data_IF_133114243679
#
_entry.id   IF_133114243679
#
_cell.length_a   1.000
_cell.length_b   1.000
_cell.length_c   1.000
_cell.angle_alpha   90.00
_cell.angle_beta   90.00
_cell.angle_gamma   90.00
#
_symmetry.space_group_name_H-M   'P 1'
#
loop_
_entity.id
_entity.type
_entity.pdbx_description
1 polymer ?
#
# COMPACT_ATOMS: atom_id res chain seq x y z
N UNK A 1 -37.10 10.52 -15.07
CA UNK A 1 -35.93 9.35 -15.25
C UNK A 1 -34.62 10.84 -14.76
N UNK A 2 -33.96 10.64 -13.53
CA UNK A 2 -33.15 11.20 -13.16
C UNK A 2 -31.82 11.18 -14.32
N UNK A 3 -31.27 12.39 -14.36
CA UNK A 3 -29.95 12.77 -14.99
C UNK A 3 -28.66 12.02 -14.78
N UNK A 4 -28.76 11.01 -14.41
CA UNK A 4 -27.29 10.40 -14.06
C UNK A 4 -26.10 11.22 -14.53
N UNK A 5 -25.42 12.32 -13.61
CA UNK A 5 -24.40 13.01 -14.36
C UNK A 5 -22.94 11.84 -14.47
N UNK A 6 -22.51 12.12 -14.96
CA UNK A 6 -21.23 10.98 -15.27
C UNK A 6 -19.95 11.38 -15.34
N UNK A 7 -19.10 10.63 -15.02
CA UNK A 7 -18.06 11.63 -14.89
C UNK A 7 -17.41 11.64 -16.11
N UNK A 8 -16.15 12.63 -16.37
CA UNK A 8 -15.05 12.53 -17.40
C UNK A 8 -14.51 11.22 -18.40
N UNK A 9 -14.74 10.06 -17.36
CA UNK A 9 -14.40 8.78 -17.64
C UNK A 9 -15.42 7.97 -18.22
N UNK A 10 -16.86 8.40 -18.17
CA UNK A 10 -18.04 7.71 -18.54
C UNK A 10 -18.28 6.76 -17.06
N UNK A 11 -17.83 7.02 -15.85
CA UNK A 11 -18.35 6.37 -14.34
C UNK A 11 -19.44 7.20 -13.57
N UNK A 12 -20.57 6.20 -13.13
CA UNK A 12 -21.28 7.17 -11.88
C UNK A 12 -20.23 7.95 -10.72
N UNK A 13 -20.62 8.68 -10.21
CA UNK A 13 -20.13 9.67 -9.05
C UNK A 13 -19.84 8.60 -7.71
N UNK A 14 -20.40 7.49 -7.56
CA UNK A 14 -20.18 6.51 -6.46
C UNK A 14 -19.31 5.07 -7.81
N UNK A 15 -18.98 4.90 -8.53
CA UNK A 15 -18.39 3.86 -9.09
C UNK A 15 -17.19 3.88 -9.23
N UNK A 16 -16.12 2.61 -8.18
CA UNK A 16 -15.25 2.38 -8.23
C UNK A 16 -14.51 2.25 -9.33
N UNK A 17 -13.09 2.81 -9.79
CA UNK A 17 -12.01 2.24 -10.77
C UNK A 17 -12.17 0.53 -10.40
N UNK A 18 -12.30 0.25 -11.83
CA UNK A 18 -11.71 -1.16 -12.07
C UNK A 18 -10.63 -1.94 -11.00
N UNK A 19 -10.68 -2.76 -10.36
CA UNK A 19 -9.70 -3.31 -9.21
C UNK A 19 -9.15 -4.42 -9.62
N UNK A 20 -8.14 -4.86 -9.71
CA UNK A 20 -7.81 -6.32 -9.92
C UNK A 20 -6.32 -6.53 -8.30
N UNK A 21 -6.74 -7.26 -7.54
CA UNK A 21 -5.47 -7.44 -6.68
C UNK A 21 -5.49 -8.87 -6.96
N UNK A 22 -3.73 -9.24 -6.44
CA UNK A 22 -3.27 -10.71 -6.43
C UNK A 22 -2.50 -10.74 -5.49
N UNK A 23 -2.04 -11.82 -4.37
CA UNK A 23 -1.07 -11.96 -3.29
C UNK A 23 -0.12 -13.12 -3.48
N UNK A 24 0.82 -12.86 -3.49
CA UNK A 24 1.59 -14.06 -3.24
C UNK A 24 2.12 -14.05 -4.59
N UNK A 25 2.53 -12.66 -5.09
CA UNK A 25 2.83 -12.38 -6.69
C UNK A 25 4.05 -12.22 -6.85
N UNK A 26 5.44 -12.43 -5.50
CA UNK A 26 6.45 -12.64 -6.10
C UNK A 26 7.52 -13.59 -4.83
N UNK A 27 7.74 -14.16 -5.64
CA UNK A 27 8.35 -15.65 -5.22
C UNK A 27 9.13 -15.97 -4.09
N UNK A 28 10.09 -14.92 -3.49
CA UNK A 28 11.20 -14.60 -2.99
C UNK A 28 10.52 -13.63 -2.08
N UNK A 29 9.81 -13.04 -1.92
CA UNK A 29 9.38 -12.48 -0.88
C UNK A 29 8.61 -13.52 0.32
N UNK A 30 8.35 -12.59 1.51
CA UNK A 30 7.57 -14.20 2.44
C UNK A 30 6.21 -13.64 2.62
N UNK A 31 5.87 -12.34 2.12
CA UNK A 31 4.66 -12.19 1.73
C UNK A 31 4.63 -10.92 0.46
N UNK A 32 3.50 -10.62 -0.43
CA UNK A 32 3.22 -9.70 -1.57
C UNK A 32 1.98 -9.52 -1.64
N UNK A 33 1.59 -8.75 -2.56
CA UNK A 33 0.98 -7.86 -3.04
C UNK A 33 0.59 -6.92 -4.23
N UNK A 34 0.18 -6.98 -5.48
CA UNK A 34 -0.23 -6.54 -6.44
C UNK A 34 -1.31 -5.71 -6.56
N UNK A 35 -2.06 -5.15 -6.49
CA UNK A 35 -2.99 -3.98 -7.06
C UNK A 35 -2.85 -2.99 -8.19
N UNK A 36 -3.71 -3.27 -8.76
CA UNK A 36 -3.92 -2.87 -10.32
C UNK A 36 -5.13 -1.96 -9.87
N UNK A 37 -4.96 -1.11 -10.18
CA UNK A 37 -6.55 0.14 -10.64
C UNK A 37 -6.32 0.73 -11.95
N UNK A 38 -7.33 0.37 -12.92
CA UNK A 38 -6.80 0.46 -14.47
C UNK A 38 -5.22 0.36 -14.76
N UNK A 39 -5.11 1.68 -15.25
CA UNK A 39 -3.39 1.90 -15.01
C UNK A 39 -2.84 2.23 -14.25
N UNK A 40 -3.04 2.33 -12.92
CA UNK A 40 -2.31 2.73 -11.97
C UNK A 40 -1.95 0.77 -11.45
N UNK A 41 -0.75 1.13 -10.91
CA UNK A 41 -0.04 -0.33 -10.72
C UNK A 41 0.95 -0.15 -9.43
N UNK A 42 0.56 -0.88 -8.37
CA UNK A 42 1.23 -0.47 -7.25
C UNK A 42 1.75 -2.37 -6.70
N UNK A 43 3.05 -2.45 -6.31
CA UNK A 43 3.63 -3.73 -5.86
C UNK A 43 4.29 -3.66 -4.94
N UNK A 44 3.95 -3.88 -3.65
CA UNK A 44 4.23 -4.31 -2.13
C UNK A 44 4.72 -5.87 -1.87
N UNK A 45 6.46 -6.05 -0.86
CA UNK A 45 6.83 -6.72 -0.65
C UNK A 45 7.28 -6.92 0.57
N UNK A 46 7.08 -8.37 1.02
CA UNK A 46 7.68 -7.92 2.84
C UNK A 46 8.96 -9.00 2.78
N UNK A 47 9.84 -8.51 3.51
CA UNK A 47 11.05 -9.35 4.25
C UNK A 47 11.13 -10.09 5.63
N UNK A 48 11.40 -10.78 5.89
CA UNK A 48 11.29 -10.87 7.51
C UNK A 48 12.70 -11.21 7.81
N UNK A 49 13.24 -11.10 8.42
CA UNK A 49 14.88 -11.48 9.69
C UNK A 49 13.97 -12.07 10.51
N UNK A 50 14.60 -13.35 11.28
CA UNK A 50 14.00 -13.68 12.50
C UNK A 50 15.91 -13.81 13.07
N UNK A 51 15.65 -12.91 14.13
CA UNK A 51 16.50 -12.82 14.59
C UNK A 51 16.53 -13.61 16.38
N UNK A 52 17.08 -13.42 17.64
CA UNK A 52 16.89 -13.76 19.21
C UNK A 52 15.98 -13.42 19.62
N UNK A 53 15.30 -13.63 20.43
CA UNK A 53 13.60 -13.09 20.96
C UNK A 53 14.17 -11.80 22.31
N UNK A 54 15.57 -11.96 22.23
CA UNK A 54 15.88 -10.39 23.02
C UNK A 54 15.62 -9.27 21.95
N UNK A 55 15.86 -9.36 20.92
CA UNK A 55 15.43 -8.08 20.35
C UNK A 55 14.05 -7.53 19.98
N UNK A 56 14.06 -6.58 20.75
CA UNK A 56 12.61 -6.03 19.99
C UNK A 56 12.05 -5.82 18.51
N UNK A 57 10.90 -5.94 18.60
CA UNK A 57 10.17 -5.72 17.36
C UNK A 57 10.53 -4.50 16.81
N UNK A 58 11.04 -5.00 15.17
CA UNK A 58 11.48 -3.21 14.51
C UNK A 58 10.53 -3.72 13.29
N UNK A 59 9.78 -2.66 12.37
CA UNK A 59 8.93 -2.41 11.52
C UNK A 59 9.65 -1.28 10.65
N UNK A 60 10.10 -1.46 9.27
CA UNK A 60 10.44 -0.88 8.59
C UNK A 60 10.00 -0.30 7.15
N UNK A 61 9.52 0.55 6.88
CA UNK A 61 8.77 0.80 5.43
C UNK A 61 9.21 1.80 4.52
N UNK A 62 9.77 1.35 3.54
CA UNK A 62 9.93 1.63 2.14
C UNK A 62 9.40 1.79 0.69
N UNK A 63 9.31 3.53 0.79
CA UNK A 63 8.23 3.47 -0.61
C UNK A 63 8.83 4.06 -1.36
N UNK A 64 8.78 3.73 -2.73
CA UNK A 64 9.32 4.26 -3.82
C UNK A 64 8.58 4.17 -5.43
N UNK A 65 8.44 5.27 -5.47
CA UNK A 65 7.96 5.93 -7.10
C UNK A 65 8.54 5.24 -8.49
N UNK A 66 8.68 4.64 -9.19
CA UNK A 66 9.09 4.91 -10.54
C UNK A 66 9.09 5.63 -11.21
N UNK A 67 10.64 6.28 -11.08
CA UNK A 67 10.60 7.62 -11.76
C UNK A 67 10.83 8.15 -13.44
N UNK A 68 10.21 7.76 -13.96
CA UNK A 68 9.61 7.74 -15.82
C UNK A 68 10.02 9.29 -15.83
N UNK A 69 9.84 10.79 -15.24
CA UNK A 69 9.94 11.85 -15.40
C UNK A 69 10.65 12.54 -14.53
N UNK A 70 11.28 13.56 -14.93
CA UNK A 70 12.51 14.73 -14.17
C UNK A 70 11.78 15.36 -12.94
N UNK A 71 10.78 14.73 -12.22
CA UNK A 71 10.18 15.73 -11.28
C UNK A 71 10.61 14.97 -9.28
N UNK A 72 11.95 14.43 -9.38
CA UNK A 72 12.15 13.59 -8.39
C UNK A 72 12.51 13.91 -7.63
N UNK A 73 12.70 15.67 -6.85
CA UNK A 73 12.34 16.09 -5.51
C UNK A 73 11.06 16.08 -5.27
N UNK A 74 9.94 15.91 -6.03
CA UNK A 74 8.27 16.05 -5.50
C UNK A 74 8.50 14.32 -5.19
N UNK A 75 8.56 13.65 -5.87
CA UNK A 75 8.37 12.37 -6.20
C UNK A 75 9.14 12.23 -4.25
N UNK A 76 10.35 12.06 -3.84
CA UNK A 76 10.81 12.00 -2.38
C UNK A 76 10.26 12.36 -1.49
N UNK A 77 9.73 14.00 -1.24
CA UNK A 77 9.23 14.37 -0.01
C UNK A 77 7.45 13.66 -0.13
N UNK A 78 6.87 13.17 -1.15
CA UNK A 78 5.54 12.62 -1.09
C UNK A 78 6.16 10.44 -1.13
N UNK A 79 7.21 10.03 -1.00
CA UNK A 79 7.91 8.66 -0.67
C UNK A 79 7.80 9.01 1.05
N UNK A 80 8.65 9.77 1.29
CA UNK A 80 9.13 9.84 3.34
C UNK A 80 7.55 10.35 3.90
N UNK A 81 6.42 11.26 3.23
CA UNK A 81 4.81 11.30 3.73
C UNK A 81 4.17 9.96 3.96
N UNK A 82 4.80 9.05 2.86
CA UNK A 82 3.42 8.03 2.53
C UNK A 82 4.52 6.60 3.83
N UNK A 83 5.87 6.93 3.62
CA UNK A 83 6.56 6.05 4.76
C UNK A 83 6.36 6.53 6.17
N UNK A 84 5.97 7.64 6.55
CA UNK A 84 5.63 8.00 7.67
C UNK A 84 4.07 7.24 7.99
N UNK A 85 3.44 7.76 6.73
CA UNK A 85 1.61 7.73 7.53
C UNK A 85 1.53 5.79 7.55
N UNK A 86 2.24 5.51 6.61
CA UNK A 86 2.63 3.63 6.62
C UNK A 86 2.96 3.18 7.79
N UNK A 87 4.36 3.64 8.64
CA UNK A 87 4.96 3.35 9.59
C UNK A 87 3.59 3.37 10.82
N UNK A 88 3.14 4.28 10.85
CA UNK A 88 2.04 4.93 12.03
C UNK A 88 0.96 4.52 11.78
N UNK A 89 0.26 3.85 10.81
CA UNK A 89 -0.99 3.07 10.61
C UNK A 89 -1.02 1.81 10.94
N UNK A 90 0.04 1.15 10.08
CA UNK A 90 0.17 -0.25 10.22
C UNK A 90 0.94 -0.58 11.53
N UNK A 91 2.24 0.12 12.09
CA UNK A 91 2.48 -0.38 13.90
C UNK A 91 1.44 -0.16 14.41
N UNK A 92 0.45 0.55 13.96
CA UNK A 92 -0.78 0.38 15.32
C UNK A 92 -1.65 -0.71 15.45
N UNK A 93 -1.58 -1.45 14.00
CA UNK A 93 -1.89 -2.61 13.97
C UNK A 93 -1.52 -4.09 14.28
N UNK A 94 -0.03 -4.28 14.04
CA UNK A 94 0.81 -5.29 14.08
C UNK A 94 1.23 -5.44 15.65
N UNK A 95 0.55 -6.85 16.42
CA UNK A 95 0.94 -7.01 17.71
C UNK A 95 2.32 -7.51 17.70
N UNK A 96 3.02 -6.21 18.16
CA UNK A 96 4.35 -6.74 18.50
C UNK A 96 4.97 -7.37 19.10
N UNK A 97 4.10 -7.90 20.34
CA UNK A 97 4.69 -8.80 21.56
C UNK A 97 4.82 -10.37 20.61
N UNK A 98 3.53 -10.66 19.76
CA UNK A 98 3.41 -12.13 18.86
C UNK A 98 4.67 -12.26 17.36
N UNK A 99 5.03 -11.24 17.40
CA UNK A 99 6.19 -10.69 16.71
C UNK A 99 7.41 -10.61 17.07
N UNK A 100 8.22 -10.36 18.53
CA UNK A 100 9.33 -10.30 18.98
C UNK A 100 10.30 -11.06 18.16
N UNK A 101 11.50 -10.41 18.39
CA UNK A 101 12.61 -11.59 17.49
C UNK A 101 12.46 -11.23 15.57
N UNK A 102 11.06 -10.71 15.34
CA UNK A 102 11.13 -10.22 13.91
C UNK A 102 11.96 -8.98 13.29
N UNK A 103 12.20 -8.52 12.24
CA UNK A 103 12.72 -7.63 11.89
C UNK A 103 11.84 -7.80 10.38
N UNK A 104 10.65 -6.81 10.26
CA UNK A 104 9.94 -6.68 9.19
C UNK A 104 10.32 -5.77 8.40
N UNK A 105 10.47 -6.07 7.47
CA UNK A 105 10.95 -4.93 5.94
C UNK A 105 9.81 -4.64 5.15
N UNK A 106 8.85 -3.50 4.92
CA UNK A 106 7.93 -3.46 4.14
C UNK A 106 8.67 -2.59 2.62
N UNK A 107 8.60 -3.33 1.59
CA UNK A 107 8.90 -2.67 0.43
C UNK A 107 7.70 -2.36 -0.64
N UNK A 108 7.35 -0.89 -0.64
CA UNK A 108 6.23 -0.68 -1.19
C UNK A 108 6.48 0.01 -2.85
N UNK A 109 6.53 -0.54 -4.26
CA UNK A 109 6.93 0.13 -5.47
C UNK A 109 6.00 0.37 -6.16
N UNK A 110 5.58 1.82 -6.23
CA UNK A 110 4.65 2.03 -7.11
C UNK A 110 4.98 2.51 -8.98
N UNK A 111 4.74 1.57 -9.46
CA UNK A 111 4.81 1.24 -10.80
C UNK A 111 4.19 2.11 -12.22
N UNK A 112 3.23 2.66 -11.39
CA UNK A 112 2.41 3.38 -12.70
C UNK A 112 1.62 4.19 -11.56
N UNK A 113 1.34 5.53 -11.95
CA UNK A 113 0.67 6.55 -11.47
C UNK A 113 -0.43 7.01 -12.46
N UNK A 114 -1.52 6.84 -12.59
CA UNK A 114 -2.45 7.58 -13.25
C UNK A 114 -4.04 7.78 -12.21
N UNK A 115 -3.89 9.02 -11.40
CA UNK A 115 -5.06 9.60 -10.56
C UNK A 115 -4.09 9.59 -8.76
N UNK A 116 -4.94 9.68 -8.28
CA UNK A 116 -4.52 8.67 -6.72
C UNK A 116 -4.03 7.51 -6.18
N UNK A 117 -3.16 6.90 -5.99
CA UNK A 117 -2.32 5.69 -5.73
C UNK A 117 -2.10 5.36 -4.14
N UNK A 118 -2.40 6.46 -3.29
CA UNK A 118 -2.32 6.57 -1.78
C UNK A 118 -3.11 5.31 -1.30
N UNK A 119 -4.58 5.05 -1.69
CA UNK A 119 -4.78 4.16 -1.63
C UNK A 119 -4.74 2.64 -1.54
N UNK A 120 -4.10 2.34 -3.10
CA UNK A 120 -3.54 0.97 -3.42
C UNK A 120 -1.89 0.93 -2.66
N UNK A 121 -1.60 2.16 -2.56
CA UNK A 121 -0.19 1.96 -0.92
C UNK A 121 -0.47 1.25 0.28
N UNK A 122 -1.50 2.03 0.83
CA UNK A 122 -2.04 1.20 1.79
C UNK A 122 -2.62 0.27 1.90
N UNK A 123 -3.29 -0.11 0.83
CA UNK A 123 -4.24 -1.37 0.48
C UNK A 123 -3.53 -2.88 0.19
N UNK A 124 -1.94 -2.32 -0.49
CA UNK A 124 -1.26 -3.24 -0.85
C UNK A 124 -0.46 -3.69 0.14
N UNK A 125 -0.06 -2.95 1.34
CA UNK A 125 0.87 -3.05 2.38
C UNK A 125 0.03 -3.79 3.59
N UNK A 126 -0.96 -3.36 3.21
CA UNK A 126 -1.80 -4.61 4.59
C UNK A 126 -2.05 -5.73 4.03
N UNK A 127 -2.10 -6.38 2.52
CA UNK A 127 -2.36 -6.93 2.07
C UNK A 127 -0.90 -8.12 2.28
N UNK A 128 -0.07 -7.55 1.50
CA UNK A 128 1.19 -7.79 1.71
C UNK A 128 1.50 -8.64 2.90
N UNK A 129 1.25 -7.77 4.61
CA UNK A 129 1.78 -7.89 5.76
C UNK A 129 0.81 -9.05 6.10
N UNK A 130 -0.66 -9.22 5.80
CA UNK A 130 -1.48 -10.41 5.74
C UNK A 130 -0.77 -11.69 5.08
N UNK A 131 -0.22 -11.41 3.83
CA UNK A 131 0.30 -12.79 3.29
C UNK A 131 1.36 -13.73 3.59
N UNK A 132 2.60 -12.47 4.28
CA UNK A 132 3.57 -12.35 5.11
C UNK A 132 3.34 -13.70 6.66
N UNK A 133 2.14 -13.89 6.77
CA UNK A 133 1.22 -14.25 7.88
C UNK A 133 1.78 -13.37 9.15
N UNK A 134 2.01 -12.20 9.00
CA UNK A 134 2.27 -11.26 10.31
C UNK A 134 1.34 -11.49 11.07
N UNK A 135 1.65 -11.43 12.58
CA UNK A 135 0.02 -11.31 13.25
C UNK A 135 -0.56 -9.77 13.57
N UNK A 136 -1.22 -9.50 13.32
CA UNK A 136 -2.12 -8.11 13.36
C UNK A 136 -3.85 -8.11 13.40
N UNK A 137 -3.91 -7.43 14.24
CA UNK A 137 -5.20 -7.00 15.24
C UNK A 137 -6.25 -6.68 13.85
N UNK A 138 -6.32 -6.22 13.41
CA UNK A 138 -6.64 -5.94 11.79
C UNK A 138 -5.88 -5.23 10.57
N UNK A 139 -6.87 -5.71 9.33
CA UNK A 139 -6.02 -5.25 8.37
C UNK A 139 -7.27 -3.89 7.61
N UNK A 140 -6.14 -3.02 7.22
CA UNK A 140 -6.93 -1.62 7.00
C UNK A 140 -6.90 -1.76 5.42
N UNK A 141 -8.34 -1.21 5.20
CA UNK A 141 -8.23 -0.54 3.79
C UNK A 141 -8.56 0.70 3.79
N UNK A 142 -8.16 1.48 2.78
CA UNK A 142 -8.20 2.85 2.17
C UNK A 142 -9.04 2.99 0.96
N UNK A 143 -9.74 4.21 0.66
CA UNK A 143 -10.38 4.64 -0.38
C UNK A 143 -10.02 6.15 -0.61
N UNK A 144 -9.56 6.37 -1.79
CA UNK A 144 -9.58 7.99 -1.95
C UNK A 144 -11.11 8.40 -2.58
N UNK A 145 -11.64 9.32 -1.74
CA UNK A 145 -12.91 10.65 -2.40
C UNK A 145 -13.04 11.60 -2.76
N UNK A 146 -13.01 12.47 -3.89
CA UNK A 146 -12.94 13.56 -3.98
C UNK A 146 -14.16 14.49 -4.48
N UNK A 147 -14.12 15.20 -3.17
CA UNK A 147 -15.63 16.15 -3.56
C UNK A 147 -15.35 17.00 -4.83
N UNK A 148 -16.28 16.53 -5.86
CA UNK A 148 -16.13 17.67 -6.70
C UNK A 148 -17.37 18.66 -6.79
N UNK A 149 -17.13 19.41 -6.40
CA UNK A 149 -18.29 21.31 -6.81
C UNK A 149 -18.60 21.05 -8.56
N UNK A 150 -19.21 20.40 -8.67
CA UNK A 150 -19.70 20.21 -10.60
C UNK A 150 -20.97 21.55 -10.77
#
# INVERSE_FOLDING_TARGET
>A
MEEVIKRGDGREANEIRATTIKVGVISGAKGSCLIQKENSKVISSVQIKTQDESIDFEFTVKVTFAQFENNSLFNNRKEIELQEILTQSLTSRINQESNKGKIICLQVFVMEQDGSVEDSIINSSSLALFDAEIQMDSIIIATQLLNCHI
#
